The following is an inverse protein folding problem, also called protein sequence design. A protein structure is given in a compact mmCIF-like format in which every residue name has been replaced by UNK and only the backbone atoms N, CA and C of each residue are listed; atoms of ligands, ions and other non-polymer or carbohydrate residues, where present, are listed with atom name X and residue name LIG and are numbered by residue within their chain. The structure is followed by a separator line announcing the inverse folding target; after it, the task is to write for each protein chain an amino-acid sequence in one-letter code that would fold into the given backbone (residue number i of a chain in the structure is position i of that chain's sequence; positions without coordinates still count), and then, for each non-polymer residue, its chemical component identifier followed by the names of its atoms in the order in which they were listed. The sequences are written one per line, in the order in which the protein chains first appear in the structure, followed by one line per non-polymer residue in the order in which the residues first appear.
data_IF_663720504404
#
_entry.id   IF_663720504404
#
_cell.length_a   1.000
_cell.length_b   1.000
_cell.length_c   1.000
_cell.angle_alpha   90.00
_cell.angle_beta   90.00
_cell.angle_gamma   90.00
#
_symmetry.space_group_name_H-M   'P 1'
#
loop_
_entity.id
_entity.type
_entity.pdbx_description
1 polymer ?
#
# COMPACT_ATOMS: atom_id res chain seq x y z
N UNK A 1 32.25 28.98 -3.91
CA UNK A 1 31.31 28.96 -3.67
C UNK A 1 30.31 28.96 -5.01
N UNK A 2 29.40 27.86 -5.07
CA UNK A 2 29.00 28.05 -6.03
C UNK A 2 27.79 28.96 -6.33
N UNK A 3 27.79 29.35 -7.58
CA UNK A 3 27.34 30.93 -8.08
C UNK A 3 25.45 30.63 -8.30
N UNK A 4 24.74 30.82 -7.13
CA UNK A 4 23.30 30.99 -7.42
C UNK A 4 23.00 31.22 -8.61
N UNK A 5 22.11 30.53 -9.79
CA UNK A 5 21.48 30.42 -10.95
C UNK A 5 20.82 32.08 -10.85
N UNK A 6 20.92 32.70 -11.93
CA UNK A 6 19.98 33.96 -11.67
C UNK A 6 18.51 33.42 -12.54
N UNK A 7 17.83 34.01 -11.77
CA UNK A 7 16.65 33.50 -11.56
C UNK A 7 15.49 34.86 -11.37
N UNK A 8 15.46 36.08 -12.03
CA UNK A 8 15.25 36.92 -12.42
C UNK A 8 13.45 37.36 -13.19
N UNK A 9 12.58 37.41 -12.91
CA UNK A 9 11.26 37.58 -14.17
C UNK A 9 11.58 38.25 -15.45
N UNK A 10 10.26 38.81 -16.47
CA UNK A 10 10.55 39.21 -17.33
C UNK A 10 10.82 40.91 -16.51
N UNK A 11 11.74 42.02 -17.39
CA UNK A 11 11.98 43.11 -17.10
C UNK A 11 10.95 43.83 -17.48
N UNK A 12 10.81 44.91 -16.58
CA UNK A 12 9.66 45.90 -16.77
C UNK A 12 10.64 46.98 -17.59
N UNK A 13 9.96 46.99 -18.77
CA UNK A 13 10.39 48.68 -19.20
C UNK A 13 9.83 49.72 -18.75
N UNK A 14 10.41 50.93 -18.49
CA UNK A 14 9.95 51.92 -17.94
C UNK A 14 9.90 53.04 -19.19
N UNK A 15 8.87 53.90 -19.02
CA UNK A 15 8.54 55.12 -19.91
C UNK A 15 10.14 56.05 -20.27
N UNK A 16 11.10 55.87 -19.54
CA UNK A 16 12.08 56.46 -19.61
C UNK A 16 13.59 55.51 -20.83
N UNK A 17 13.05 54.38 -21.62
CA UNK A 17 13.62 53.18 -21.91
C UNK A 17 14.11 52.53 -20.78
N UNK A 18 14.40 53.05 -20.01
CA UNK A 18 15.03 51.43 -18.92
C UNK A 18 14.34 50.41 -18.37
N UNK A 19 15.25 49.66 -17.70
CA UNK A 19 14.54 48.13 -17.20
C UNK A 19 14.87 48.48 -16.04
N UNK A 20 13.88 46.96 -14.85
CA UNK A 20 13.93 47.16 -13.48
C UNK A 20 13.19 45.56 -13.59
N UNK A 21 14.00 44.80 -12.65
CA UNK A 21 13.45 43.92 -12.06
C UNK A 21 12.18 43.56 -10.87
N UNK A 22 11.40 43.25 -11.30
CA UNK A 22 10.37 42.33 -9.77
C UNK A 22 10.87 41.17 -9.20
N UNK A 23 11.02 40.83 -8.19
CA UNK A 23 10.51 39.64 -7.50
C UNK A 23 10.08 39.48 -6.37
N UNK A 24 9.06 38.72 -5.66
CA UNK A 24 8.77 38.64 -4.87
C UNK A 24 9.35 37.38 -4.13
N UNK A 25 9.25 37.54 -2.68
CA UNK A 25 9.81 36.45 -1.51
C UNK A 25 9.22 36.68 -0.41
N UNK A 26 8.66 35.21 0.02
CA UNK A 26 7.76 35.57 1.26
C UNK A 26 6.88 36.32 1.18
N UNK A 27 5.78 37.09 -0.01
CA UNK A 27 4.97 37.66 0.50
C UNK A 27 5.58 39.24 0.22
N UNK A 28 6.86 39.48 0.38
CA UNK A 28 7.69 40.82 0.50
C UNK A 28 8.08 41.20 -1.03
N UNK A 29 7.57 42.68 -1.79
CA UNK A 29 7.64 42.35 -3.05
C UNK A 29 8.64 43.31 -2.89
N UNK A 30 10.10 43.14 -3.92
CA UNK A 30 11.61 43.68 -4.09
C UNK A 30 11.47 44.16 -5.85
N UNK A 31 12.14 45.40 -6.31
CA UNK A 31 12.09 46.01 -7.38
C UNK A 31 13.17 46.56 -7.38
N UNK A 32 14.23 45.98 -8.73
CA UNK A 32 15.50 46.76 -8.81
C UNK A 32 15.83 48.15 -9.27
N UNK A 33 16.83 48.82 -9.06
CA UNK A 33 17.26 49.91 -9.27
C UNK A 33 16.88 49.96 -11.09
N UNK A 34 17.05 51.33 -11.86
CA UNK A 34 16.52 50.92 -12.92
C UNK A 34 17.82 51.06 -14.06
N UNK A 35 18.11 50.38 -15.14
CA UNK A 35 19.35 50.35 -15.54
C UNK A 35 18.82 50.14 -17.02
N UNK A 36 19.64 50.86 -17.97
CA UNK A 36 20.20 50.91 -19.45
C UNK A 36 19.62 50.39 -20.08
N UNK A 37 19.63 49.00 -20.09
CA UNK A 37 19.51 47.38 -21.06
C UNK A 37 18.89 46.35 -19.99
N UNK A 38 18.69 45.61 -21.12
CA UNK A 38 18.49 44.26 -20.29
C UNK A 38 20.01 43.25 -20.65
N UNK A 39 21.02 44.03 -20.01
CA UNK A 39 22.03 43.70 -20.07
C UNK A 39 22.34 41.84 -18.97
N UNK A 40 23.68 40.90 -19.11
CA UNK A 40 24.09 39.87 -18.66
C UNK A 40 24.07 40.70 -17.23
N UNK A 41 25.14 41.78 -17.14
CA UNK A 41 25.63 42.45 -15.87
C UNK A 41 25.01 42.79 -15.35
N UNK A 42 23.45 43.90 -16.08
CA UNK A 42 22.56 44.36 -15.32
C UNK A 42 21.96 43.56 -14.67
N UNK A 43 21.72 42.25 -14.83
CA UNK A 43 21.10 41.23 -14.44
C UNK A 43 21.96 40.61 -13.19
N UNK A 44 22.81 40.80 -13.70
CA UNK A 44 23.90 39.89 -12.06
C UNK A 44 23.70 40.86 -11.06
N UNK A 45 24.07 42.10 -11.23
CA UNK A 45 23.96 43.26 -10.59
C UNK A 45 22.36 43.10 -9.57
N UNK A 46 21.84 43.21 -10.42
CA UNK A 46 19.96 43.43 -9.79
C UNK A 46 19.92 41.77 -9.48
N UNK A 47 20.55 40.93 -9.27
CA UNK A 47 20.79 39.56 -8.43
C UNK A 47 21.12 39.43 -7.41
N UNK A 48 22.06 40.03 -7.22
CA UNK A 48 23.17 40.72 -6.07
C UNK A 48 22.26 41.16 -4.61
N UNK A 49 21.63 42.58 -5.51
CA UNK A 49 20.95 43.41 -4.88
C UNK A 49 19.38 42.52 -4.40
N UNK A 50 18.97 41.55 -4.81
CA UNK A 50 17.96 40.68 -4.70
C UNK A 50 18.33 39.72 -3.36
N UNK A 51 19.51 39.36 -3.99
CA UNK A 51 20.37 38.17 -2.47
C UNK A 51 20.10 39.09 -1.38
N UNK A 52 20.72 40.11 -1.24
CA UNK A 52 20.85 41.10 -0.52
C UNK A 52 19.77 41.02 0.46
N UNK A 53 18.45 41.82 -0.20
CA UNK A 53 17.49 41.71 -0.06
C UNK A 53 16.56 40.42 1.08
N UNK A 54 16.71 39.97 0.07
CA UNK A 54 16.57 38.60 0.21
C UNK A 54 16.82 37.81 1.54
N UNK A 55 18.05 37.95 1.89
CA UNK A 55 18.95 37.44 3.49
C UNK A 55 18.47 38.47 4.92
N UNK A 56 17.99 40.24 4.07
CA UNK A 56 17.63 40.95 4.94
C UNK A 56 16.10 40.55 5.42
N UNK A 57 15.58 40.38 4.59
CA UNK A 57 14.00 39.87 4.72
C UNK A 57 13.97 38.56 5.69
N UNK A 58 14.61 37.53 5.23
CA UNK A 58 15.11 36.06 6.05
C UNK A 58 15.51 36.82 7.52
N UNK A 59 16.47 37.56 7.59
CA UNK A 59 16.95 37.86 8.88
C UNK A 59 16.07 38.42 9.91
N UNK A 60 15.34 39.30 9.13
CA UNK A 60 14.07 39.71 10.38
C UNK A 60 13.05 39.28 10.54
N UNK A 61 12.41 38.05 9.47
CA UNK A 61 11.28 37.54 9.66
C UNK A 61 11.38 36.15 10.62
N UNK A 62 13.01 35.49 11.07
CA UNK A 62 13.82 35.05 11.74
C UNK A 62 13.47 35.46 13.10
N UNK A 63 13.95 36.89 13.21
CA UNK A 63 14.55 38.05 14.49
C UNK A 63 12.45 37.93 15.11
N UNK A 64 11.62 37.96 14.14
CA UNK A 64 9.99 38.11 14.22
C UNK A 64 9.70 36.66 15.51
N UNK A 65 9.83 35.49 14.38
CA UNK A 65 9.48 34.62 14.76
C UNK A 65 10.28 34.13 16.17
N UNK A 66 11.72 34.36 16.30
CA UNK A 66 12.48 34.61 17.46
C UNK A 66 11.47 34.87 18.60
N UNK A 67 11.48 36.11 18.05
CA UNK A 67 10.54 36.80 19.40
C UNK A 67 9.15 36.17 19.75
N UNK A 68 8.60 35.51 19.05
CA UNK A 68 7.05 35.01 18.66
C UNK A 68 7.51 33.44 19.74
N UNK A 69 8.83 33.17 19.01
CA UNK A 69 8.57 31.90 20.15
C UNK A 69 9.55 32.32 21.44
N UNK A 70 9.92 33.36 21.61
CA UNK A 70 10.38 33.95 23.32
C UNK A 70 9.01 34.57 24.28
N UNK A 71 8.12 34.87 23.14
CA UNK A 71 7.07 35.69 23.56
C UNK A 71 6.05 34.65 24.43
N UNK A 72 5.86 33.56 23.96
CA UNK A 72 5.03 32.03 25.08
C UNK A 72 6.35 31.63 25.36
N UNK A 73 5.89 31.08 26.85
CA UNK A 73 6.74 29.81 27.67
C UNK A 73 7.33 28.27 27.26
N UNK A 74 5.37 27.49 27.06
CA UNK A 74 5.90 26.84 26.56
C UNK A 74 5.93 26.66 25.37
N UNK A 75 6.08 27.64 24.05
CA UNK A 75 6.19 27.57 22.35
C UNK A 75 8.03 27.61 23.25
N UNK A 76 9.03 28.76 23.29
CA UNK A 76 9.96 28.69 23.57
C UNK A 76 10.69 27.22 23.89
N UNK A 77 9.78 26.28 24.61
CA UNK A 77 10.33 25.30 25.16
C UNK A 77 10.52 23.76 24.88
N UNK A 78 9.30 23.91 23.36
CA UNK A 78 8.98 23.34 22.52
C UNK A 78 9.82 23.54 21.23
N UNK A 79 9.96 24.58 21.20
CA UNK A 79 11.15 25.25 20.10
C UNK A 79 12.60 24.57 20.18
N UNK A 80 13.02 24.72 21.60
CA UNK A 80 14.67 24.04 21.82
C UNK A 80 14.34 22.87 22.22
N UNK A 81 13.47 22.05 22.78
CA UNK A 81 13.78 20.76 22.57
C UNK A 81 13.45 20.54 21.30
N UNK A 82 12.92 20.74 19.90
CA UNK A 82 13.13 20.13 18.63
C UNK A 82 14.20 20.58 18.07
N UNK A 83 14.69 21.73 18.41
CA UNK A 83 16.00 22.07 17.86
C UNK A 83 17.13 21.00 18.35
N UNK A 84 17.17 20.67 19.90
CA UNK A 84 17.83 19.72 20.28
C UNK A 84 17.67 18.26 19.57
N UNK A 85 16.40 17.89 19.14
CA UNK A 85 16.51 16.74 18.20
C UNK A 85 16.68 16.46 17.05
N UNK A 86 16.53 18.21 16.31
CA UNK A 86 17.02 18.02 14.85
C UNK A 86 18.69 17.91 14.78
N UNK A 87 19.37 18.34 15.87
CA UNK A 87 20.87 18.45 16.04
C UNK A 87 21.32 16.97 16.09
N UNK A 88 20.57 16.35 17.29
CA UNK A 88 20.93 14.81 17.36
C UNK A 88 20.91 13.92 16.27
N UNK A 89 19.47 14.12 15.78
CA UNK A 89 19.19 13.21 14.43
C UNK A 89 20.33 13.54 13.24
N UNK A 90 21.20 14.80 13.04
CA UNK A 90 21.97 14.95 12.31
C UNK A 90 23.50 14.50 12.47
N UNK A 91 23.54 14.67 13.55
CA UNK A 91 24.98 13.79 14.41
C UNK A 91 24.67 12.60 14.36
N UNK A 92 23.69 12.05 14.37
CA UNK A 92 23.67 10.41 13.76
C UNK A 92 23.22 9.74 12.55
N UNK A 93 23.19 10.89 11.54
CA UNK A 93 23.12 10.84 10.34
C UNK A 93 21.56 10.22 10.02
N UNK A 94 20.79 9.91 10.86
CA UNK A 94 19.05 9.89 11.11
C UNK A 94 18.15 10.95 9.95
N UNK A 95 18.78 10.72 8.54
CA UNK A 95 17.71 11.85 8.08
C UNK A 95 16.04 12.30 8.49
N UNK A 96 15.25 10.84 8.40
CA UNK A 96 13.87 10.41 8.32
C UNK A 96 13.70 11.16 10.49
N UNK A 97 14.49 11.46 11.23
CA UNK A 97 14.07 12.03 12.70
C UNK A 97 14.08 13.42 12.30
N UNK A 98 15.35 14.19 11.72
CA UNK A 98 15.38 15.51 11.02
C UNK A 98 14.39 15.98 10.29
N UNK A 99 14.06 15.41 9.40
CA UNK A 99 12.51 15.65 9.05
C UNK A 99 11.22 15.80 9.91
N UNK A 100 11.47 14.82 9.82
CA UNK A 100 10.13 14.79 11.21
C UNK A 100 10.33 15.97 12.09
N UNK A 101 11.21 16.28 12.86
CA UNK A 101 11.08 17.01 14.05
C UNK A 101 11.33 18.76 13.30
N UNK A 102 11.60 18.69 12.28
CA UNK A 102 11.89 19.85 11.37
C UNK A 102 10.13 20.00 10.74
N UNK A 103 9.27 19.28 10.82
CA UNK A 103 8.16 19.64 10.51
C UNK A 103 7.15 19.92 11.84
N UNK A 104 7.19 19.19 12.49
CA UNK A 104 6.74 19.05 14.20
C UNK A 104 6.97 21.10 14.64
N UNK A 105 8.51 21.11 14.33
CA UNK A 105 8.58 22.43 14.53
C UNK A 105 8.15 23.67 13.86
N UNK A 106 7.79 23.45 12.78
CA UNK A 106 6.96 24.57 11.82
C UNK A 106 5.71 24.55 12.12
N UNK A 107 5.39 23.88 12.99
CA UNK A 107 3.49 23.48 13.58
C UNK A 107 3.35 24.29 14.99
N UNK A 108 4.74 23.80 15.64
CA UNK A 108 4.46 25.08 17.09
C UNK A 108 4.88 26.17 16.75
N UNK A 109 5.69 26.18 15.83
CA UNK A 109 5.57 27.92 15.18
C UNK A 109 4.32 28.63 15.33
N UNK A 110 3.90 27.73 14.80
CA UNK A 110 2.10 28.37 14.11
C UNK A 110 1.11 27.90 14.77
N UNK A 111 1.55 27.73 15.92
CA UNK A 111 0.19 26.76 16.98
C UNK A 111 -0.42 27.81 17.49
N UNK A 112 -2.08 27.81 17.84
CA UNK A 112 -2.51 28.78 18.94
C UNK A 112 -2.39 28.25 20.43
N UNK A 113 -2.65 28.68 21.05
CA UNK A 113 -2.42 28.31 22.64
C UNK A 113 -2.95 26.57 22.88
N UNK A 114 -3.57 26.50 22.51
CA UNK A 114 -4.29 25.20 22.51
C UNK A 114 -3.20 23.91 21.71
N UNK A 115 -3.12 24.30 20.76
CA UNK A 115 -2.50 23.81 20.33
C UNK A 115 -1.01 23.28 20.65
N UNK A 116 -0.62 24.46 21.39
CA UNK A 116 0.87 24.22 21.78
C UNK A 116 0.81 23.57 23.06
N UNK A 117 -0.29 23.32 23.82
CA UNK A 117 -0.41 22.81 25.15
C UNK A 117 -0.67 21.11 24.41
N UNK A 118 -1.55 21.22 23.56
CA UNK A 118 -1.43 18.99 22.91
C UNK A 118 -0.22 18.93 22.81
N UNK A 119 0.53 20.04 21.32
CA UNK A 119 1.73 19.56 21.20
C UNK A 119 3.14 19.08 22.56
N UNK A 120 3.29 20.00 23.27
CA UNK A 120 3.53 19.75 24.84
C UNK A 120 3.16 18.88 25.65
N UNK A 121 2.03 18.18 25.61
CA UNK A 121 1.44 16.54 26.08
C UNK A 121 2.39 15.57 25.70
N UNK A 122 2.28 15.92 24.36
CA UNK A 122 2.73 15.06 23.25
C UNK A 122 4.69 14.45 23.22
N UNK A 123 5.00 15.96 23.45
CA UNK A 123 6.69 16.32 23.21
C UNK A 123 7.56 15.92 24.33
N UNK A 124 6.81 16.80 25.29
CA UNK A 124 7.65 17.01 26.40
C UNK A 124 6.90 16.17 27.51
N UNK A 125 6.62 15.28 27.78
CA UNK A 125 5.91 14.68 28.78
C UNK A 125 6.23 14.59 30.33
N UNK A 126 7.44 15.56 30.94
CA UNK A 126 8.40 15.25 32.26
C UNK A 126 8.37 16.29 32.58
N UNK A 127 8.09 17.57 32.17
CA UNK A 127 7.70 18.71 32.58
C UNK A 127 6.87 19.13 33.29
N UNK A 128 6.70 19.41 34.51
CA UNK A 128 5.23 19.70 35.40
C UNK A 128 5.53 21.16 36.07
N UNK A 129 5.51 22.17 34.90
CA UNK A 129 5.21 23.39 35.67
C UNK A 129 4.63 23.52 36.23
N UNK A 130 3.66 24.09 37.68
CA UNK A 130 2.17 24.37 37.92
C UNK A 130 1.89 24.83 37.12
N UNK A 131 1.69 25.93 36.33
CA UNK A 131 0.89 26.22 35.38
C UNK A 131 0.83 24.77 34.10
N UNK A 132 1.61 24.42 33.95
CA UNK A 132 1.30 23.17 33.28
C UNK A 132 0.17 21.57 34.33
N UNK A 133 0.45 21.44 35.47
CA UNK A 133 0.07 20.79 36.13
C UNK A 133 -1.41 21.78 36.77
N UNK A 134 -1.60 23.04 36.87
CA UNK A 134 -3.24 23.70 36.88
C UNK A 134 -4.13 23.25 35.42
N UNK A 135 -3.27 23.49 34.40
CA UNK A 135 -4.10 23.10 33.03
C UNK A 135 -4.03 21.27 32.94
N UNK A 136 -3.21 20.94 33.50
CA UNK A 136 -3.37 19.35 33.35
C UNK A 136 -4.44 18.89 34.06
N UNK A 137 -4.90 19.70 35.33
CA UNK A 137 -5.69 18.88 36.10
C UNK A 137 -6.79 19.87 35.97
N UNK A 138 -7.11 20.91 34.98
CA UNK A 138 -8.19 21.30 34.61
C UNK A 138 -8.53 20.75 33.33
N UNK A 139 -7.72 20.27 32.56
CA UNK A 139 -7.76 18.90 31.53
C UNK A 139 -8.49 17.56 31.63
N UNK A 140 -7.92 17.29 32.69
CA UNK A 140 -8.18 15.89 33.76
C UNK A 140 -9.66 16.06 34.46
N UNK A 141 -10.11 17.36 34.73
CA UNK A 141 -11.36 17.82 35.11
C UNK A 141 -12.46 17.63 34.11
N UNK A 142 -12.03 18.42 33.11
CA UNK A 142 -12.89 18.30 31.58
C UNK A 142 -13.15 17.20 31.14
N UNK A 143 -11.94 16.09 31.05
CA UNK A 143 -11.96 15.23 30.56
C UNK A 143 -12.75 14.15 31.57
N UNK A 144 -12.65 13.91 32.53
CA UNK A 144 -13.05 13.46 33.84
C UNK A 144 -15.23 13.91 33.99
N UNK A 145 -14.93 14.86 34.09
CA UNK A 145 -16.32 15.59 33.37
C UNK A 145 -17.12 15.33 31.93
N UNK A 146 -16.16 14.77 30.98
CA UNK A 146 -16.66 14.27 29.69
C UNK A 146 -16.85 12.95 29.85
N UNK A 147 -15.71 12.23 30.61
CA UNK A 147 -16.44 10.44 30.41
C UNK A 147 -17.67 10.66 31.32
N UNK A 148 -18.31 11.64 32.08
CA UNK A 148 -19.36 11.56 32.66
C UNK A 148 -20.74 12.00 32.03
N UNK A 149 -20.04 12.50 31.15
CA UNK A 149 -21.49 13.03 29.93
C UNK A 149 -21.21 11.94 28.65
N UNK A 150 -20.58 11.12 28.47
CA UNK A 150 -20.64 10.33 27.10
C UNK A 150 -21.91 9.15 27.60
N UNK A 151 -23.18 9.63 27.36
CA UNK A 151 -23.81 8.30 27.41
C UNK A 151 -23.92 7.54 26.19
N UNK A 152 -23.34 7.70 25.14
CA UNK A 152 -23.06 6.83 23.60
C UNK A 152 -21.18 7.45 23.21
N UNK A 153 -20.92 6.45 22.91
CA UNK A 153 -19.95 6.40 21.78
C UNK A 153 -20.08 5.50 20.78
N UNK A 154 -20.56 6.14 19.35
CA UNK A 154 -20.92 5.55 18.43
C UNK A 154 -19.36 4.43 17.51
N UNK A 155 -19.94 3.33 17.69
CA UNK A 155 -18.74 2.42 17.11
C UNK A 155 -18.31 2.63 15.97
N UNK A 156 -19.54 3.30 14.84
CA UNK A 156 -18.75 3.49 13.55
C UNK A 156 -17.62 5.01 13.46
N UNK A 157 -17.93 5.88 14.74
CA UNK A 157 -16.51 7.12 14.59
C UNK A 157 -15.46 6.55 14.73
N UNK A 158 -15.52 4.98 15.63
CA UNK A 158 -13.90 4.38 15.96
C UNK A 158 -13.59 3.61 14.75
N UNK A 159 -14.33 3.30 13.91
CA UNK A 159 -14.43 2.53 12.83
C UNK A 159 -13.69 3.56 11.86
N UNK A 160 -13.91 4.64 11.83
CA UNK A 160 -13.40 5.71 10.73
C UNK A 160 -12.01 5.80 11.47
N UNK A 161 -11.56 6.08 12.76
CA UNK A 161 -10.46 6.38 13.52
C UNK A 161 -9.51 4.98 13.07
N UNK A 162 -10.15 4.32 13.12
CA UNK A 162 -9.18 2.58 13.16
C UNK A 162 -9.16 2.47 11.69
N UNK A 163 -9.72 2.93 10.60
CA UNK A 163 -9.77 2.89 9.21
C UNK A 163 -8.24 3.77 8.76
N UNK A 164 -8.37 4.82 9.55
CA UNK A 164 -6.90 5.92 8.88
C UNK A 164 -5.57 4.67 9.84
N UNK A 165 -5.54 4.57 10.26
CA UNK A 165 -4.52 3.73 10.80
C UNK A 165 -3.60 2.28 9.88
N UNK A 166 -5.12 1.55 9.48
CA UNK A 166 -5.39 0.87 8.54
C UNK A 166 -4.82 1.17 6.93
N UNK A 167 -5.33 2.41 7.11
CA UNK A 167 -4.84 2.90 5.47
C UNK A 167 -2.97 2.97 5.54
N UNK A 168 -2.53 3.92 7.11
CA UNK A 168 -1.06 3.86 6.95
C UNK A 168 -0.50 2.33 6.27
N UNK A 169 -0.97 1.59 6.93
CA UNK A 169 -0.41 0.13 6.86
C UNK A 169 -0.40 -0.36 5.68
N UNK A 170 -1.74 0.21 4.41
CA UNK A 170 -1.46 -0.31 3.57
C UNK A 170 -0.42 0.50 2.66
N UNK A 171 -0.18 1.83 3.06
CA UNK A 171 0.64 2.98 2.32
C UNK A 171 2.43 1.69 2.86
N UNK A 172 2.74 1.45 4.08
CA UNK A 172 3.63 0.82 3.90
C UNK A 172 3.54 -0.62 3.35
N UNK A 173 2.79 -1.16 2.65
CA UNK A 173 2.74 -2.47 2.43
C UNK A 173 2.41 -3.77 3.52
N UNK A 174 2.21 -3.34 4.64
CA UNK A 174 1.68 -4.49 5.36
C UNK A 174 0.57 -5.03 5.15
N UNK A 175 -0.06 -4.61 4.66
CA UNK A 175 -1.69 -5.46 4.28
C UNK A 175 -2.30 -4.48 3.11
N UNK A 176 -2.73 -5.19 1.80
CA UNK A 176 -3.76 -4.62 0.74
C UNK A 176 -4.41 -4.34 0.85
N UNK A 177 -4.73 -3.36 0.29
CA UNK A 177 -5.89 -2.00 -0.27
C UNK A 177 -7.18 -3.05 -0.09
N UNK A 178 -7.55 -4.43 -0.76
CA UNK A 178 -8.47 -5.56 -0.41
C UNK A 178 -8.56 -6.04 1.17
N UNK A 179 -7.37 -5.79 1.55
CA UNK A 179 -7.67 -6.50 2.86
C UNK A 179 -8.28 -5.52 3.92
N UNK A 180 -7.73 -4.18 4.04
CA UNK A 180 -8.14 -3.18 4.54
C UNK A 180 -10.29 -2.84 4.24
N UNK A 181 -10.57 -3.30 3.04
CA UNK A 181 -11.69 -3.09 2.54
C UNK A 181 -12.53 -4.27 3.51
N UNK A 182 -12.24 -5.35 3.32
CA UNK A 182 -12.63 -6.11 4.11
C UNK A 182 -12.81 -6.03 5.42
N UNK A 183 -11.35 -5.93 6.35
CA UNK A 183 -11.55 -5.51 7.34
C UNK A 183 -12.59 -4.41 7.98
N UNK A 184 -13.33 -3.10 6.69
CA UNK A 184 -13.89 -2.28 7.10
C UNK A 184 -15.56 -2.88 6.99
N UNK A 185 -15.73 -3.91 5.97
CA UNK A 185 -16.99 -4.50 5.81
C UNK A 185 -17.38 -5.59 6.70
N UNK A 186 -16.37 -5.93 7.72
CA UNK A 186 -16.22 -6.91 8.69
C UNK A 186 -16.77 -5.88 10.40
N UNK A 187 -16.13 -5.07 10.30
CA UNK A 187 -16.71 -4.14 10.99
C UNK A 187 -17.86 -3.24 10.91
N UNK A 188 -18.23 -3.06 9.91
CA UNK A 188 -19.83 -2.42 9.68
C UNK A 188 -20.62 -3.46 9.92
N UNK A 189 -20.48 -4.63 9.79
CA UNK A 189 -21.54 -5.96 10.10
C UNK A 189 -21.11 -5.76 11.97
N UNK A 190 -20.20 -5.60 12.14
CA UNK A 190 -20.30 -5.17 14.20
C UNK A 190 -20.70 -4.05 14.74
N UNK A 191 -20.65 -3.10 13.86
CA UNK A 191 -21.40 -1.57 14.31
C UNK A 191 -22.93 -2.32 14.09
N UNK A 192 -23.62 -2.83 13.35
CA UNK A 192 -25.16 -2.75 13.40
C UNK A 192 -25.39 -4.22 14.26
N UNK A 193 -24.27 -4.63 15.04
CA UNK A 193 -24.84 -5.31 16.23
C UNK A 193 -24.35 -4.66 17.44
N UNK A 194 -23.38 -3.76 17.48
CA UNK A 194 -22.94 -2.92 18.44
C UNK A 194 -22.91 -2.07 18.57
N UNK A 195 -23.83 -1.03 18.03
CA UNK A 195 -23.57 0.49 17.55
C UNK A 195 -22.99 1.64 18.90
N UNK A 196 -22.80 0.88 19.91
CA UNK A 196 -22.72 2.06 20.93
C UNK A 196 -21.34 1.05 21.42
N UNK A 197 -20.23 0.89 21.37
CA UNK A 197 -19.07 0.26 21.52
C UNK A 197 -19.00 0.52 23.02
N UNK A 198 -19.18 1.20 23.90
CA UNK A 198 -19.69 0.96 25.72
C UNK A 198 -20.14 -0.38 25.84
N UNK A 199 -20.77 -0.53 25.25
CA UNK A 199 -21.74 -1.90 25.61
C UNK A 199 -20.86 -3.28 24.97
N UNK A 200 -19.68 -3.37 24.67
CA UNK A 200 -18.91 -4.53 24.26
C UNK A 200 -17.95 -5.06 25.02
N UNK A 201 -18.55 -5.78 26.27
CA UNK A 201 -18.17 -6.65 26.50
C UNK A 201 -17.62 -8.21 26.24
N UNK A 202 -16.66 -8.66 27.36
CA UNK A 202 -16.60 -10.40 26.73
C UNK A 202 -17.81 -11.18 26.89
N UNK A 203 -19.17 -11.05 27.08
CA UNK A 203 -20.38 -11.50 26.90
C UNK A 203 -20.42 -10.97 25.63
N UNK A 204 -20.91 -10.16 25.28
CA UNK A 204 -21.16 -9.21 23.75
C UNK A 204 -20.70 -9.85 22.53
N UNK A 205 -19.32 -10.00 23.04
CA UNK A 205 -18.34 -10.59 21.96
C UNK A 205 -18.28 -12.32 22.21
N UNK A 206 -19.26 -13.10 22.70
CA UNK A 206 -19.34 -14.00 22.38
C UNK A 206 -21.03 -14.49 21.88
N UNK A 207 -21.88 -13.22 21.98
CA UNK A 207 -22.77 -13.17 21.29
C UNK A 207 -23.07 -12.84 20.22
N UNK A 208 -22.24 -12.27 19.74
CA UNK A 208 -21.53 -11.54 18.29
C UNK A 208 -20.57 -13.04 17.83
N UNK A 209 -20.09 -13.84 18.42
CA UNK A 209 -19.67 -14.99 17.89
C UNK A 209 -21.12 -16.20 17.27
N UNK A 210 -21.57 -16.28 18.71
CA UNK A 210 -22.87 -17.18 18.19
C UNK A 210 -24.21 -16.70 16.70
N UNK A 211 -23.93 -15.44 16.95
CA UNK A 211 -25.16 -14.65 15.45
C UNK A 211 -23.68 -14.53 14.40
N UNK A 212 -22.87 -14.87 14.16
CA UNK A 212 -22.03 -14.90 12.75
C UNK A 212 -21.71 -16.77 12.91
N UNK A 213 -21.71 -17.25 13.56
CA UNK A 213 -22.21 -18.73 13.66
C UNK A 213 -23.38 -19.32 13.19
N UNK A 214 -24.50 -18.69 13.26
CA UNK A 214 -26.18 -19.11 12.71
C UNK A 214 -26.14 -17.91 11.83
N UNK A 215 -25.38 -17.28 10.93
CA UNK A 215 -25.74 -16.43 9.78
C UNK A 215 -25.40 -17.63 8.82
N UNK A 216 -25.73 -17.45 7.86
CA UNK A 216 -26.04 -17.64 5.77
C UNK A 216 -24.56 -17.55 5.63
N UNK A 217 -23.29 -16.50 5.89
CA UNK A 217 -21.87 -16.52 5.90
C UNK A 217 -20.89 -17.74 6.00
N UNK A 218 -20.00 -17.80 4.78
CA UNK A 218 -19.22 -19.24 4.93
C UNK A 218 -18.14 -19.10 6.54
N UNK A 219 -18.07 -20.03 6.79
CA UNK A 219 -17.33 -20.28 7.78
C UNK A 219 -16.13 -19.47 7.83
N UNK A 220 -15.11 -19.46 6.55
CA UNK A 220 -14.14 -18.84 6.85
C UNK A 220 -14.07 -17.30 6.96
N UNK A 221 -15.93 -16.82 6.20
CA UNK A 221 -15.56 -15.00 6.93
C UNK A 221 -16.44 -14.89 8.07
N UNK A 222 -16.93 -16.10 8.57
CA UNK A 222 -17.49 -15.85 9.89
C UNK A 222 -16.03 -15.35 10.70
N UNK A 223 -15.15 -16.47 10.82
CA UNK A 223 -13.61 -16.46 11.39
C UNK A 223 -13.03 -15.22 11.07
N UNK A 224 -13.39 -14.85 10.09
CA UNK A 224 -12.14 -13.92 9.58
C UNK A 224 -12.64 -12.59 10.20
N UNK A 225 -14.47 -12.08 10.28
CA UNK A 225 -15.39 -11.71 10.71
C UNK A 225 -14.52 -11.00 12.05
N UNK A 226 -14.97 -12.41 12.85
CA UNK A 226 -14.73 -12.23 14.16
C UNK A 226 -13.13 -11.77 14.77
N UNK A 227 -12.26 -12.17 14.06
CA UNK A 227 -10.63 -12.33 14.20
C UNK A 227 -10.42 -10.91 13.82
N UNK A 228 -11.14 -9.97 12.81
CA UNK A 228 -11.04 -8.33 12.74
C UNK A 228 -11.92 -7.51 13.46
N UNK A 229 -12.76 -8.22 14.26
CA UNK A 229 -13.41 -7.77 15.20
C UNK A 229 -12.95 -7.41 17.12
N UNK A 230 -12.37 -8.77 17.25
CA UNK A 230 -11.62 -8.86 18.14
C UNK A 230 -10.08 -7.97 18.00
N UNK A 231 -9.18 -7.51 16.80
CA UNK A 231 -8.47 -6.96 16.83
C UNK A 231 -8.95 -5.47 17.39
N UNK A 232 -9.76 -5.27 16.75
CA UNK A 232 -10.35 -3.66 16.67
C UNK A 232 -11.12 -3.17 18.26
N UNK A 233 -11.55 -4.11 18.96
CA UNK A 233 -11.58 -4.11 20.05
C UNK A 233 -10.09 -3.84 21.19
N UNK A 234 -9.61 -4.92 21.08
CA UNK A 234 -8.23 -4.92 21.72
C UNK A 234 -7.92 -3.03 21.14
N UNK A 235 -7.74 -2.91 19.93
CA UNK A 235 -7.02 -1.56 19.73
C UNK A 235 -8.34 -0.29 20.53
N UNK A 236 -9.58 -0.55 20.83
CA UNK A 236 -10.31 0.08 21.53
C UNK A 236 -10.08 0.21 22.96
N UNK A 237 -9.93 -0.82 23.49
CA UNK A 237 -9.11 -1.22 24.82
C UNK A 237 -8.10 -0.80 25.35
N UNK A 238 -7.32 -1.00 24.45
CA UNK A 238 -5.04 -0.69 24.86
C UNK A 238 -5.37 0.71 24.13
N UNK A 239 -5.07 1.00 23.29
CA UNK A 239 -4.71 2.33 22.56
C UNK A 239 -5.75 3.47 22.60
N UNK A 240 -6.99 3.12 22.18
CA UNK A 240 -8.21 4.37 21.96
C UNK A 240 -8.60 4.93 23.48
N UNK A 241 -8.27 3.63 24.73
CA UNK A 241 -9.03 3.39 26.23
C UNK A 241 -10.57 4.19 26.01
N UNK A 242 -11.20 3.79 25.59
CA UNK A 242 -13.02 3.61 25.19
C UNK A 242 -13.10 2.76 26.02
N UNK A 243 -13.08 1.60 25.81
CA UNK A 243 -13.62 0.42 26.60
C UNK A 243 -12.87 -0.10 27.69
N UNK A 244 -13.10 -0.53 28.62
CA UNK A 244 -12.55 -1.57 29.40
C UNK A 244 -11.90 -2.58 28.72
N UNK A 245 -10.25 -2.92 28.92
CA UNK A 245 -9.49 -4.34 28.00
C UNK A 245 -10.46 -5.56 28.44
N UNK A 246 -11.03 -5.98 27.13
CA UNK A 246 -11.82 -7.38 27.42
C UNK A 246 -10.74 -8.36 27.34
N UNK A 247 -10.79 -9.14 28.80
CA UNK A 247 -9.93 -10.55 29.01
C UNK A 247 -10.17 -11.84 27.83
N UNK A 248 -8.79 -12.03 27.59
CA UNK A 248 -9.05 -13.21 27.18
C UNK A 248 -9.59 -13.10 25.70
N UNK A 249 -9.49 -12.20 24.96
CA UNK A 249 -10.43 -11.94 23.35
C UNK A 249 -9.11 -12.90 22.78
N UNK A 250 -8.25 -12.86 22.84
CA UNK A 250 -6.85 -14.22 21.70
C UNK A 250 -7.47 -15.48 22.17
N UNK A 251 -7.87 -15.61 23.86
CA UNK A 251 -7.64 -17.03 24.36
C UNK A 251 -7.98 -18.54 23.24
N UNK A 252 -7.30 -19.59 23.20
CA UNK A 252 -7.27 -20.67 22.41
C UNK A 252 -8.87 -21.17 22.50
N UNK A 253 -9.74 -21.26 21.57
CA UNK A 253 -11.38 -22.10 21.77
C UNK A 253 -11.98 -20.93 21.96
N UNK A 254 -11.64 -19.74 22.10
CA UNK A 254 -12.84 -18.52 21.19
C UNK A 254 -12.97 -18.34 20.18
N UNK A 255 -12.35 -18.85 19.29
CA UNK A 255 -12.54 -18.75 17.60
C UNK A 255 -13.71 -19.55 17.08
N UNK A 256 -13.96 -18.96 15.88
CA UNK A 256 -14.60 -20.23 15.00
C UNK A 256 -13.65 -20.94 14.45
N UNK A 257 -14.19 -22.57 14.61
CA UNK A 257 -13.21 -23.77 13.59
C UNK A 257 -14.19 -23.85 12.30
N UNK A 258 -13.01 -23.51 11.28
CA UNK A 258 -12.52 -23.82 10.10
C UNK A 258 -12.38 -24.78 9.60
N UNK A 259 -13.54 -25.96 9.19
CA UNK A 259 -12.79 -27.19 8.42
C UNK A 259 -11.65 -27.00 7.73
N UNK A 260 -10.77 -27.94 7.41
CA UNK A 260 -9.29 -27.93 6.74
C UNK A 260 -9.62 -28.64 5.88
N UNK A 261 -10.42 -29.28 5.22
CA UNK A 261 -10.78 -30.09 3.88
C UNK A 261 -10.84 -29.44 2.80
N UNK A 262 -10.32 -28.41 2.77
CA UNK A 262 -11.00 -27.78 1.06
C UNK A 262 -10.47 -29.10 0.07
N UNK A 263 -11.54 -29.36 -0.45
CA UNK A 263 -11.92 -30.21 -1.57
C UNK A 263 -11.12 -29.75 -2.84
N UNK A 264 -10.15 -29.75 -3.07
CA UNK A 264 -9.43 -28.92 -4.36
C UNK A 264 -10.46 -29.51 -6.05
N UNK A 265 -10.90 -28.43 -6.40
CA UNK A 265 -11.47 -28.46 -7.67
C UNK A 265 -10.63 -28.28 -8.48
N UNK A 266 -10.62 -29.33 -9.70
CA UNK A 266 -9.85 -29.90 -10.45
C UNK A 266 -11.01 -29.72 -11.60
N UNK A 267 -10.42 -29.12 -13.17
CA UNK A 267 -11.14 -29.41 -14.26
C UNK A 267 -10.94 -31.31 -14.69
N UNK A 268 -12.30 -31.17 -15.29
CA UNK A 268 -11.92 -32.61 -15.97
C UNK A 268 -11.12 -31.95 -17.68
N UNK A 269 -10.91 -33.21 -18.15
CA UNK A 269 -9.82 -32.34 -19.52
C UNK A 269 -10.79 -32.50 -20.70
N UNK A 270 -12.35 -32.41 -20.94
CA UNK A 270 -13.37 -32.32 -21.38
C UNK A 270 -13.63 -31.01 -21.16
N UNK A 271 -14.03 -30.22 -19.99
CA UNK A 271 -14.56 -28.66 -19.61
C UNK A 271 -13.25 -27.74 -20.11
N UNK A 272 -11.92 -28.46 -20.08
CA UNK A 272 -10.47 -27.27 -20.82
C UNK A 272 -10.60 -27.37 -22.33
N UNK A 273 -11.10 -28.32 -22.75
CA UNK A 273 -11.07 -28.76 -24.10
C UNK A 273 -12.27 -27.73 -25.11
N UNK A 274 -13.51 -27.57 -24.27
CA UNK A 274 -14.54 -27.37 -24.33
C UNK A 274 -14.34 -25.50 -24.29
N UNK A 275 -13.63 -25.08 -23.03
CA UNK A 275 -13.40 -23.56 -22.99
C UNK A 275 -12.74 -23.38 -24.08
N UNK A 276 -11.54 -24.22 -24.51
CA UNK A 276 -10.66 -23.61 -25.45
C UNK A 276 -11.21 -23.69 -26.86
N UNK A 277 -12.60 -24.43 -26.86
CA UNK A 277 -13.26 -24.87 -27.94
C UNK A 277 -13.98 -22.89 -28.60
N UNK A 278 -14.28 -22.22 -27.47
CA UNK A 278 -15.17 -21.26 -27.27
C UNK A 278 -13.53 -19.89 -26.96
N UNK A 279 -12.72 -20.19 -26.29
CA UNK A 279 -11.93 -19.12 -26.08
C UNK A 279 -10.84 -18.65 -27.48
N UNK A 280 -10.62 -17.33 -27.63
CA UNK A 280 -9.86 -17.20 -28.83
C UNK A 280 -9.45 -15.57 -28.21
N UNK A 281 -8.49 -15.28 -29.02
CA UNK A 281 -7.37 -14.23 -29.47
C UNK A 281 -6.34 -14.07 -28.08
N UNK A 282 -7.23 -12.74 -27.22
CA UNK A 282 -6.69 -12.68 -25.68
C UNK A 282 -7.15 -12.97 -24.45
N UNK A 283 -8.39 -13.85 -25.39
CA UNK A 283 -9.04 -14.61 -23.91
C UNK A 283 -8.26 -16.15 -23.95
N UNK A 284 -7.88 -16.92 -24.88
CA UNK A 284 -7.64 -17.59 -25.20
C UNK A 284 -6.18 -17.66 -24.36
N UNK A 285 -5.43 -16.65 -25.20
CA UNK A 285 -3.70 -16.51 -24.19
C UNK A 285 -3.86 -16.36 -22.82
N UNK A 286 -4.59 -15.25 -22.37
CA UNK A 286 -4.71 -15.28 -20.94
C UNK A 286 -4.98 -16.96 -20.16
N UNK A 287 -6.06 -17.75 -20.20
CA UNK A 287 -6.39 -18.97 -20.04
C UNK A 287 -4.97 -20.17 -20.38
N UNK A 288 -4.43 -20.01 -21.56
CA UNK A 288 -3.30 -20.80 -21.78
C UNK A 288 -2.36 -20.24 -20.86
N UNK A 289 -1.77 -19.35 -20.48
CA UNK A 289 -0.85 -18.51 -19.79
C UNK A 289 -0.96 -19.20 -18.22
N UNK A 290 -2.18 -18.82 -17.73
CA UNK A 290 -2.56 -19.49 -16.43
C UNK A 290 -2.15 -21.25 -16.17
N UNK A 291 -2.75 -22.00 -17.31
CA UNK A 291 -2.15 -23.44 -17.61
C UNK A 291 -1.11 -24.15 -17.97
N UNK A 292 0.01 -23.24 -18.60
CA UNK A 292 1.13 -23.01 -19.22
C UNK A 292 2.25 -22.92 -18.24
N UNK A 293 2.09 -21.97 -16.64
CA UNK A 293 2.93 -21.52 -16.52
C UNK A 293 2.52 -21.35 -14.50
N UNK A 294 0.82 -21.33 -14.26
CA UNK A 294 0.57 -21.64 -13.29
C UNK A 294 0.11 -20.30 -12.50
N UNK A 295 0.87 -19.80 -13.18
CA UNK A 295 -0.07 -17.89 -13.35
C UNK A 295 -1.67 -17.65 -12.71
N UNK A 296 -1.53 -16.49 -11.55
CA UNK A 296 -3.17 -16.27 -11.28
C UNK A 296 -3.44 -14.87 -12.43
N UNK A 297 -4.50 -14.66 -12.18
CA UNK A 297 -5.28 -13.66 -12.82
C UNK A 297 -4.63 -11.88 -12.74
N UNK A 298 -4.07 -11.90 -11.08
CA UNK A 298 -3.30 -10.56 -10.51
C UNK A 298 -1.78 -10.68 -11.62
N UNK A 299 -1.48 -12.17 -11.38
CA UNK A 299 0.18 -12.52 -11.79
C UNK A 299 0.26 -11.59 -13.03
N UNK A 300 -0.63 -12.11 -14.14
CA UNK A 300 -0.68 -12.14 -15.38
C UNK A 300 -0.91 -10.74 -15.72
N UNK A 301 -1.86 -10.10 -15.34
CA UNK A 301 -2.11 -8.50 -15.33
C UNK A 301 -1.24 -7.44 -14.50
N UNK A 302 -0.23 -8.01 -14.26
CA UNK A 302 0.96 -6.94 -13.24
C UNK A 302 2.09 -7.16 -13.91
N UNK A 303 2.41 -8.50 -15.09
CA UNK A 303 3.71 -8.33 -15.56
C UNK A 303 4.09 -7.44 -16.02
N UNK A 304 5.32 -6.54 -15.89
CA UNK A 304 6.02 -5.76 -16.45
C UNK A 304 7.17 -6.42 -17.60
N UNK A 305 7.54 -5.91 -18.93
CA UNK A 305 8.37 -6.01 -19.89
C UNK A 305 9.77 -6.34 -19.01
N UNK A 306 10.00 -5.72 -18.51
CA UNK A 306 11.80 -6.18 -17.41
C UNK A 306 10.93 -6.11 -16.07
N UNK A 307 10.97 -7.29 -15.62
CA UNK A 307 11.62 -7.57 -13.89
C UNK A 307 12.34 -7.52 -13.32
N UNK A 308 12.86 -7.23 -12.21
CA UNK A 308 13.98 -7.43 -11.14
C UNK A 308 13.72 -8.75 -10.55
N UNK A 309 14.83 -9.38 -10.90
CA UNK A 309 15.12 -10.79 -10.14
C UNK A 309 15.54 -10.69 -8.44
N UNK A 310 15.73 -11.80 -7.61
CA UNK A 310 15.96 -11.77 -6.41
C UNK A 310 17.99 -11.57 -6.27
N UNK A 311 18.37 -11.28 -7.34
CA UNK A 311 19.74 -10.64 -7.38
C UNK A 311 19.81 -9.31 -7.28
N UNK A 312 18.76 -8.38 -7.83
CA UNK A 312 18.73 -7.42 -7.98
C UNK A 312 18.73 -6.96 -9.55
N UNK A 313 18.97 -8.04 -10.36
CA UNK A 313 19.28 -8.17 -12.02
C UNK A 313 17.97 -7.73 -12.82
N UNK A 314 17.91 -7.46 -13.32
CA UNK A 314 17.08 -6.77 -14.54
C UNK A 314 16.95 -7.60 -15.84
N UNK A 315 15.59 -8.66 -15.57
CA UNK A 315 15.12 -9.62 -17.25
C UNK A 315 14.46 -9.12 -17.53
N UNK A 316 14.23 -9.45 -19.62
CA UNK A 316 12.89 -9.32 -19.81
C UNK A 316 12.09 -10.73 -19.61
N UNK A 317 10.62 -10.62 -19.11
CA UNK A 317 9.48 -10.85 -18.18
C UNK A 317 9.59 -11.74 -19.26
N UNK A 318 9.36 -11.78 -21.03
CA UNK A 318 9.29 -12.47 -22.03
C UNK A 318 10.26 -12.36 -22.53
N UNK A 319 11.24 -13.81 -23.15
CA UNK A 319 11.93 -13.73 -24.14
C UNK A 319 11.98 -14.51 -25.06
N UNK A 320 11.76 -13.79 -26.39
CA UNK A 320 11.25 -14.42 -27.52
C UNK A 320 12.44 -15.53 -27.80
N UNK A 321 13.91 -15.43 -27.54
CA UNK A 321 14.36 -16.17 -28.31
C UNK A 321 14.38 -17.73 -28.03
N UNK A 322 14.59 -17.44 -26.05
CA UNK A 322 14.17 -18.95 -25.69
C UNK A 322 12.75 -19.57 -25.47
N UNK A 323 12.07 -18.54 -25.79
CA UNK A 323 10.45 -18.83 -25.83
C UNK A 323 10.02 -19.22 -24.33
N UNK A 324 10.06 -18.37 -23.44
CA UNK A 324 9.98 -18.31 -22.35
C UNK A 324 9.18 -17.16 -21.61
N UNK A 325 9.01 -17.04 -20.41
CA UNK A 325 8.05 -16.42 -19.49
C UNK A 325 8.86 -16.79 -18.26
N UNK A 326 9.38 -15.48 -17.69
CA UNK A 326 9.79 -15.56 -16.33
C UNK A 326 8.92 -14.41 -15.25
N UNK A 327 8.90 -14.94 -13.91
CA UNK A 327 8.28 -13.86 -13.35
C UNK A 327 8.43 -14.58 -11.73
N UNK A 328 8.49 -13.40 -11.11
CA UNK A 328 8.05 -14.30 -9.14
C UNK A 328 6.66 -13.83 -8.57
N UNK A 329 5.81 -14.14 -8.07
CA UNK A 329 4.21 -14.17 -7.88
C UNK A 329 3.77 -13.08 -7.48
N UNK A 330 2.75 -12.10 -7.69
CA UNK A 330 2.73 -10.54 -7.68
C UNK A 330 2.64 -10.69 -6.13
N UNK A 331 2.01 -11.30 -5.68
CA UNK A 331 1.77 -11.22 -4.35
C UNK A 331 2.88 -11.53 -2.99
N UNK A 332 3.60 -11.68 -3.66
CA UNK A 332 5.19 -13.05 -2.77
C UNK A 332 6.16 -12.21 -3.87
N UNK A 333 5.85 -10.83 -4.33
CA UNK A 333 7.10 -10.43 -4.79
C UNK A 333 8.30 -9.67 -3.90
N UNK A 334 8.10 -9.42 -2.74
CA UNK A 334 9.03 -9.01 -1.89
C UNK A 334 9.45 -10.32 -1.16
N UNK A 335 8.99 -11.13 -0.92
CA UNK A 335 9.48 -12.35 -0.30
C UNK A 335 10.78 -12.96 -0.84
N UNK A 336 11.68 -13.06 0.29
CA UNK A 336 13.06 -13.65 -0.43
C UNK A 336 12.71 -14.96 -0.64
N UNK A 337 12.24 -16.12 -0.09
CA UNK A 337 12.12 -17.10 -0.06
C UNK A 337 11.40 -17.81 -1.09
N UNK A 338 10.51 -16.76 -1.74
CA UNK A 338 9.48 -17.30 -3.27
C UNK A 338 10.34 -17.41 -4.48
N UNK A 339 10.33 -18.60 -4.94
CA UNK A 339 11.36 -18.73 -6.22
C UNK A 339 11.17 -17.93 -7.47
N UNK A 340 11.66 -17.23 -8.01
CA UNK A 340 11.53 -16.64 -9.95
C UNK A 340 11.78 -17.62 -10.49
N UNK A 341 10.40 -18.15 -11.02
CA UNK A 341 10.60 -19.15 -12.08
C UNK A 341 10.58 -19.01 -13.56
N UNK A 342 10.99 -19.42 -14.40
CA UNK A 342 11.40 -19.42 -15.77
C UNK A 342 10.53 -20.50 -16.73
N UNK A 343 9.29 -20.25 -16.81
CA UNK A 343 8.43 -21.27 -17.68
C UNK A 343 8.53 -21.19 -19.11
N UNK A 344 9.37 -22.64 -19.88
CA UNK A 344 8.93 -22.87 -21.05
C UNK A 344 7.21 -22.46 -21.71
N UNK A 345 7.30 -21.53 -22.89
CA UNK A 345 5.66 -21.45 -23.29
C UNK A 345 5.35 -22.82 -24.20
N UNK A 346 4.76 -22.99 -24.10
CA UNK A 346 3.73 -23.92 -25.52
C UNK A 346 3.76 -23.31 -27.07
N UNK A 347 3.74 -23.75 -27.98
CA UNK A 347 4.17 -22.93 -29.25
C UNK A 347 2.51 -22.12 -29.59
N UNK A 348 1.24 -22.78 -29.29
CA UNK A 348 0.39 -21.81 -29.41
C UNK A 348 0.48 -20.31 -27.91
N UNK A 349 0.31 -20.81 -27.02
CA UNK A 349 0.55 -19.57 -25.87
C UNK A 349 1.86 -18.79 -26.17
N UNK A 350 3.21 -19.29 -26.82
CA UNK A 350 4.05 -18.52 -27.38
C UNK A 350 3.57 -17.55 -28.36
N UNK A 351 2.75 -18.02 -29.56
CA UNK A 351 2.25 -17.45 -30.80
C UNK A 351 1.47 -16.51 -30.83
N UNK A 352 0.73 -16.79 -29.39
CA UNK A 352 -0.66 -15.56 -29.16
C UNK A 352 -0.27 -14.70 -28.35
N UNK A 353 1.32 -14.87 -27.59
CA UNK A 353 1.90 -14.20 -26.36
C UNK A 353 2.82 -12.62 -27.86
N UNK A 354 3.14 -13.59 -28.46
CA UNK A 354 3.71 -12.79 -29.59
C UNK A 354 2.94 -11.67 -29.97
N UNK A 355 1.54 -12.25 -30.64
CA UNK A 355 0.63 -11.27 -31.06
C UNK A 355 0.33 -10.53 -30.60
N UNK A 356 -0.20 -10.68 -29.21
CA UNK A 356 -0.79 -9.77 -27.88
C UNK A 356 -0.15 -8.70 -27.39
N UNK A 357 1.26 -9.10 -27.47
CA UNK A 357 2.28 -8.31 -26.49
C UNK A 357 1.77 -6.58 -26.62
N UNK A 358 1.41 -6.27 -25.82
CA UNK A 358 0.97 -4.93 -25.46
C UNK A 358 1.85 -4.00 -25.79
N UNK A 359 2.04 -2.49 -26.81
CA UNK A 359 2.40 -1.02 -27.07
C UNK A 359 3.10 -1.06 -25.78
N UNK A 360 2.14 -0.72 -24.58
CA UNK A 360 2.69 -0.67 -23.41
C UNK A 360 4.11 -0.23 -22.85
N UNK A 361 4.77 1.28 -22.42
CA UNK A 361 6.10 1.58 -22.08
C UNK A 361 6.61 -0.17 -21.57
N UNK A 362 5.71 0.06 -20.13
CA UNK A 362 6.30 -0.88 -18.96
C UNK A 362 5.72 -2.22 -19.05
N UNK A 363 3.77 -2.32 -19.00
CA UNK A 363 3.22 -3.67 -19.16
C UNK A 363 3.53 -4.24 -19.79
N UNK A 364 3.69 -5.76 -19.95
CA UNK A 364 3.50 -6.94 -21.05
C UNK A 364 2.67 -6.85 -21.54
N UNK A 365 1.74 -6.79 -20.54
CA UNK A 365 -0.08 -7.46 -21.55
C UNK A 365 -1.13 -5.96 -20.74
N UNK A 366 -1.70 -5.58 -21.83
CA UNK A 366 -2.83 -4.42 -21.60
C UNK A 366 -4.34 -5.13 -21.62
N UNK A 367 -5.39 -4.23 -21.62
CA UNK A 367 -6.48 -3.77 -22.84
C UNK A 367 -6.31 -3.61 -23.69
N UNK A 368 -7.15 -3.40 -25.05
CA UNK A 368 -7.52 -3.23 -25.96
C UNK A 368 -7.03 -1.84 -26.29
N UNK A 369 -7.49 -0.95 -25.03
CA UNK A 369 -6.91 0.71 -24.54
C UNK A 369 -6.21 0.90 -24.27
N UNK A 370 -5.36 -0.10 -24.25
CA UNK A 370 -3.74 0.05 -23.53
C UNK A 370 -3.64 0.44 -22.00
N UNK A 371 -4.60 -0.27 -20.89
CA UNK A 371 -4.83 0.34 -19.89
C UNK A 371 -4.57 -1.02 -18.90
N UNK A 372 -3.84 -1.08 -17.52
CA UNK A 372 -3.62 -2.17 -16.81
C UNK A 372 -4.97 -3.11 -16.72
N UNK A 373 -4.75 -4.81 -17.08
CA UNK A 373 -5.70 -5.95 -16.74
C UNK A 373 -6.22 -5.62 -15.40
N UNK A 374 -4.94 -5.56 -14.53
CA UNK A 374 -5.44 -5.82 -13.08
C UNK A 374 -4.68 -4.49 -12.07
N UNK A 375 -6.06 -4.32 -11.18
CA UNK A 375 -5.33 -2.82 -10.75
C UNK A 375 -5.72 -3.19 -9.14
N UNK A 376 -5.42 -3.21 -7.99
CA UNK A 376 -5.81 -3.03 -6.57
C UNK A 376 -4.92 -2.17 -5.37
N UNK A 377 -5.66 -1.05 -5.96
CA UNK A 377 -4.89 0.46 -4.93
C UNK A 377 -5.93 1.01 -4.42
N UNK A 378 -4.98 1.74 -3.23
CA UNK A 378 -6.23 2.86 -2.56
C UNK A 378 -5.91 4.17 -2.90
N UNK A 379 -7.22 4.69 -3.78
CA UNK A 379 -7.06 6.18 -4.57
C UNK A 379 -7.96 7.06 -3.25
N UNK A 380 -7.82 7.84 -2.90
CA UNK A 380 -8.24 8.92 -1.75
C UNK A 380 -9.00 8.00 -0.96
N UNK A 381 -8.20 6.92 -0.40
CA UNK A 381 -8.78 6.46 0.82
C UNK A 381 -10.02 5.55 0.80
N UNK A 382 -10.14 5.58 -0.59
CA UNK A 382 -11.30 4.23 -1.25
C UNK A 382 -10.47 3.14 -2.00
N UNK A 383 -10.76 2.41 -1.99
CA UNK A 383 -9.79 0.65 -3.00
C UNK A 383 -10.29 0.92 -4.23
N UNK A 384 -9.80 1.31 -4.78
CA UNK A 384 -10.15 1.05 -6.79
C UNK A 384 -9.42 -0.54 -7.07
N UNK A 385 -10.07 -1.37 -7.72
CA UNK A 385 -9.94 -2.18 -7.83
C UNK A 385 -10.67 -2.55 -9.44
N UNK A 386 -9.60 -3.37 -10.10
CA UNK A 386 -9.58 -3.53 -11.39
C UNK A 386 -9.65 -5.08 -11.53
N UNK A 387 -9.98 -5.93 -12.17
CA UNK A 387 -9.66 -7.19 -12.63
C UNK A 387 -10.64 -7.72 -13.91
N UNK A 388 -9.54 -7.35 -15.18
CA UNK A 388 -10.42 -7.91 -16.36
C UNK A 388 -10.65 -8.51 -16.94
N UNK A 389 -9.58 -9.75 -16.41
CA UNK A 389 -9.34 -11.26 -16.80
C UNK A 389 -10.15 -12.16 -16.49
N UNK A 390 -10.77 -11.50 -15.25
CA UNK A 390 -11.96 -12.37 -14.12
C UNK A 390 -13.19 -11.99 -14.38
N UNK A 391 -13.33 -10.69 -14.80
CA UNK A 391 -14.79 -9.97 -15.54
C UNK A 391 -15.11 -10.58 -16.83
N UNK A 392 -14.40 -10.30 -17.61
CA UNK A 392 -14.47 -11.48 -19.15
C UNK A 392 -14.70 -12.49 -19.40
N UNK A 393 -14.14 -13.51 -18.30
CA UNK A 393 -14.17 -14.89 -17.98
C UNK A 393 -15.87 -15.34 -17.38
N UNK A 394 -15.88 -14.35 -16.75
CA UNK A 394 -17.58 -14.70 -16.08
C UNK A 394 -18.62 -13.97 -16.69
N UNK A 395 -18.34 -13.26 -17.85
CA UNK A 395 -19.31 -12.67 -18.67
C UNK A 395 -19.11 -13.76 -20.29
N UNK A 396 -18.29 -14.50 -20.17
CA UNK A 396 -18.04 -15.18 -21.46
C UNK A 396 -18.94 -16.40 -20.80
N UNK A 397 -18.56 -16.99 -19.66
CA UNK A 397 -19.08 -18.13 -18.60
C UNK A 397 -20.23 -18.16 -18.80
N UNK A 398 -20.91 -16.94 -18.38
CA UNK A 398 -22.66 -16.46 -18.39
C UNK A 398 -23.54 -16.58 -19.60
N UNK A 399 -22.83 -15.54 -21.07
CA UNK A 399 -22.98 -16.11 -22.33
C UNK A 399 -23.49 -17.32 -22.27
N UNK A 400 -22.43 -18.03 -22.44
CA UNK A 400 -22.63 -19.47 -22.92
C UNK A 400 -23.11 -20.53 -22.19
N UNK A 401 -23.92 -20.24 -21.08
CA UNK A 401 -24.18 -21.18 -20.20
C UNK A 401 -23.57 -21.95 -19.09
N UNK A 402 -21.95 -21.80 -19.41
CA UNK A 402 -21.08 -22.50 -18.78
C UNK A 402 -21.05 -22.87 -17.17
N UNK A 403 -22.50 -23.27 -16.62
CA UNK A 403 -22.52 -23.80 -15.14
C UNK A 403 -21.20 -24.50 -14.90
N UNK A 404 -20.86 -25.74 -15.42
CA UNK A 404 -20.13 -26.71 -14.74
C UNK A 404 -18.13 -26.14 -14.93
N UNK A 405 -18.09 -24.84 -15.84
CA UNK A 405 -16.98 -24.35 -15.72
C UNK A 405 -16.35 -24.27 -14.17
N UNK A 406 -15.10 -24.30 -14.34
CA UNK A 406 -14.75 -24.09 -12.70
C UNK A 406 -14.69 -22.33 -12.49
N UNK A 407 -13.40 -21.88 -11.60
CA UNK A 407 -13.22 -20.51 -11.73
C UNK A 407 -11.47 -20.88 -12.46
N UNK A 408 -11.33 -19.45 -12.99
CA UNK A 408 -9.78 -19.33 -13.23
C UNK A 408 -8.58 -19.80 -12.76
N UNK A 409 -8.94 -19.92 -11.13
CA UNK A 409 -7.71 -20.10 -10.07
C UNK A 409 -7.91 -21.74 -10.35
N UNK A 410 -8.91 -22.27 -10.67
CA UNK A 410 -8.89 -24.15 -10.99
C UNK A 410 -8.11 -24.52 -12.25
N UNK A 411 -8.03 -23.69 -13.05
CA UNK A 411 -7.19 -24.02 -14.33
C UNK A 411 -5.78 -23.84 -13.34
N UNK A 412 -4.66 -23.34 -12.83
CA UNK A 412 -3.61 -23.33 -11.90
C UNK A 412 -3.59 -24.87 -10.98
N UNK A 413 -4.68 -24.96 -10.33
CA UNK A 413 -5.06 -26.17 -9.63
C UNK A 413 -4.64 -27.10 -10.52
N UNK A 414 -5.52 -27.31 -11.74
CA UNK A 414 -5.72 -28.76 -12.48
C UNK A 414 -4.24 -28.66 -12.98
N UNK A 415 -3.26 -27.75 -13.37
CA UNK A 415 -2.09 -27.92 -13.75
C UNK A 415 -1.10 -28.59 -13.08
N UNK A 416 -1.05 -28.14 -11.69
CA UNK A 416 -0.30 -28.46 -10.41
C UNK A 416 -0.59 -29.64 -10.24
N UNK A 417 -2.06 -30.49 -10.01
CA UNK A 417 -2.43 -31.27 -9.55
C UNK A 417 -1.82 -32.58 -11.04
N UNK A 418 -2.15 -32.36 -12.12
CA UNK A 418 -1.23 -33.27 -13.34
C UNK A 418 0.00 -33.46 -12.82
N UNK A 419 1.14 -31.94 -12.86
CA UNK A 419 2.09 -32.34 -12.58
C UNK A 419 2.34 -32.95 -11.56
N UNK A 420 1.64 -33.16 -9.80
CA UNK A 420 2.05 -33.93 -8.98
C UNK A 420 1.75 -35.45 -9.20
N UNK A 421 0.51 -35.44 -9.59
CA UNK A 421 0.03 -36.79 -9.79
C UNK A 421 1.76 -37.57 -10.85
N UNK A 422 1.99 -37.01 -11.64
CA UNK A 422 3.45 -37.73 -12.64
C UNK A 422 4.79 -38.27 -11.81
N UNK A 423 4.74 -39.09 -11.81
CA UNK A 423 5.80 -39.93 -11.26
C UNK A 423 7.16 -39.03 -11.07
N UNK A 424 7.33 -39.00 -12.54
CA UNK A 424 9.05 -38.57 -12.04
C UNK A 424 9.24 -36.54 -11.97
N UNK A 425 7.62 -35.69 -12.48
CA UNK A 425 7.66 -34.45 -12.46
C UNK A 425 6.71 -33.93 -11.17
N UNK A 426 6.24 -34.75 -10.20
CA UNK A 426 5.83 -34.53 -9.75
C UNK A 426 6.57 -33.65 -8.23
N UNK A 427 8.15 -33.73 -8.51
CA UNK A 427 8.73 -32.71 -7.46
C UNK A 427 9.23 -31.11 -8.14
N UNK A 428 8.06 -30.80 -9.27
CA UNK A 428 8.37 -29.93 -9.78
C UNK A 428 6.87 -28.90 -9.19
N UNK A 429 5.82 -29.69 -9.15
CA UNK A 429 4.13 -29.15 -8.60
C UNK A 429 4.32 -27.87 -8.20
N UNK A 430 5.14 -27.90 -6.84
CA UNK A 430 5.48 -26.77 -6.32
C UNK A 430 6.36 -25.10 -6.65
N UNK A 431 7.40 -25.84 -7.55
CA UNK A 431 8.17 -24.70 -8.29
C UNK A 431 7.51 -24.21 -9.09
N UNK A 432 6.64 -25.22 -10.26
CA UNK A 432 5.79 -24.89 -11.38
C UNK A 432 4.73 -23.49 -10.53
N UNK A 433 4.03 -23.84 -9.34
CA UNK A 433 2.77 -23.33 -8.80
C UNK A 433 3.51 -21.52 -8.35
N UNK A 434 4.89 -21.54 -8.11
CA UNK A 434 5.86 -20.33 -7.43
C UNK A 434 5.71 -20.84 -5.94
N UNK A 435 5.59 -21.40 -5.36
CA UNK A 435 5.08 -21.45 -3.94
C UNK A 435 6.24 -21.38 -3.25
N UNK A 436 6.94 -20.90 -1.81
CA UNK A 436 8.11 -20.57 -1.32
C UNK A 436 7.96 -22.52 -0.65
N UNK A 437 9.77 -22.64 -0.69
CA UNK A 437 10.17 -23.84 -0.51
C UNK A 437 9.28 -24.59 1.02
N UNK A 438 8.95 -25.47 1.41
CA UNK A 438 8.30 -25.89 2.64
C UNK A 438 9.51 -26.53 3.72
N UNK A 439 10.58 -26.83 3.15
CA UNK A 439 11.17 -27.04 4.48
C UNK A 439 13.15 -26.62 3.44
N UNK A 440 14.10 -26.94 4.83
CA UNK A 440 15.69 -26.62 4.86
C UNK A 440 16.42 -27.22 3.51
N UNK A 441 15.66 -28.33 3.34
CA UNK A 441 16.10 -29.45 1.87
C UNK A 441 15.90 -28.87 0.73
N UNK A 442 14.36 -28.38 0.64
CA UNK A 442 14.31 -27.55 -0.67
C UNK A 442 14.86 -26.40 -0.74
N UNK A 443 15.03 -25.04 0.45
CA UNK A 443 15.29 -23.88 0.37
C UNK A 443 17.02 -24.00 -0.23
N UNK A 444 17.64 -24.48 0.80
CA UNK A 444 19.20 -24.58 0.55
C UNK A 444 20.08 -25.54 -0.54
N UNK A 445 19.25 -26.57 -0.58
CA UNK A 445 19.74 -27.58 -1.34
C UNK A 445 19.22 -28.21 -2.76
N UNK A 446 17.83 -27.81 -3.01
CA UNK A 446 17.71 -28.13 -4.88
C UNK A 446 17.07 -27.16 -5.09
N UNK A 447 18.00 -26.85 -6.52
CA UNK A 447 18.07 -26.06 -7.52
C UNK A 447 17.16 -26.36 -8.61
N UNK A 448 16.02 -26.89 -8.81
CA UNK A 448 15.35 -27.57 -10.03
C UNK A 448 16.21 -27.15 -11.22
N UNK A 449 16.81 -28.36 -12.10
CA UNK A 449 17.48 -28.41 -13.23
C UNK A 449 16.00 -27.64 -14.24
N UNK A 450 16.53 -26.34 -15.10
CA UNK A 450 15.68 -25.89 -15.55
C UNK A 450 15.18 -26.57 -16.93
N UNK A 451 16.36 -27.83 -17.40
CA UNK A 451 15.95 -28.78 -18.79
C UNK A 451 14.70 -29.35 -18.32
N UNK A 452 14.90 -30.07 -16.87
CA UNK A 452 14.16 -31.07 -16.33
C UNK A 452 13.03 -30.51 -16.22
N UNK A 453 12.73 -29.13 -15.95
CA UNK A 453 11.65 -28.68 -15.55
C UNK A 453 11.09 -27.83 -17.07
N UNK A 454 11.32 -27.72 -18.55
CA UNK A 454 10.57 -27.19 -19.26
C UNK A 454 10.52 -28.52 -19.78
N UNK A 455 11.24 -29.81 -19.71
CA UNK A 455 10.16 -31.09 -20.33
C UNK A 455 9.07 -31.32 -19.37
N UNK A 456 8.93 -31.10 -18.41
CA UNK A 456 7.67 -31.15 -17.14
C UNK A 456 6.90 -30.46 -17.39
N UNK A 457 7.36 -29.65 -17.98
CA UNK A 457 5.94 -28.12 -18.89
C UNK A 457 6.07 -28.51 -20.03
N UNK A 458 7.04 -28.93 -21.03
CA UNK A 458 6.31 -29.38 -22.25
C UNK A 458 5.58 -30.92 -22.46
N UNK A 459 5.67 -32.01 -21.20
CA UNK A 459 4.60 -33.01 -20.94
C UNK A 459 3.39 -32.65 -20.55
N UNK A 460 3.42 -31.58 -20.06
CA UNK A 460 1.92 -30.97 -19.18
C UNK A 460 1.06 -30.51 -20.71
N UNK A 461 1.97 -29.65 -21.62
CA UNK A 461 1.07 -28.99 -22.68
C UNK A 461 0.34 -30.27 -23.47
N UNK A 462 1.48 -31.20 -23.65
CA UNK A 462 0.47 -32.71 -24.36
C UNK A 462 -0.49 -33.03 -23.75
N UNK A 463 -0.58 -32.88 -22.17
CA UNK A 463 -2.11 -33.47 -21.27
C UNK A 463 -3.07 -32.31 -21.85
N UNK A 464 -2.82 -31.24 -22.26
CA UNK A 464 -4.04 -30.35 -22.73
C UNK A 464 -4.18 -30.27 -24.28
N UNK A 465 -3.24 -30.99 -25.25
CA UNK A 465 -3.22 -31.23 -26.47
C UNK A 465 -2.42 -29.59 -27.17
N UNK A 466 -1.64 -29.25 -26.35
CA UNK A 466 -0.67 -28.21 -27.02
C UNK A 466 0.81 -28.61 -26.97
#
# INVERSE_FOLDING_TARGET
MAREAIKLGKPEILPSGKVRWQKSFKGHSWKSSAYDSDSRRNRADAWSDFVIKRDEIKSQLEAKQKADDESHPLRKKLTEYLQDEIELAEISDNQKQSEWASDVLRIVRNANEQGLYEAAELLIPYEQTPEFKAAQNTVKSVIKNRKKNRTEFQTSELIKKWMVFRISDVKAGDITAGAMNNQRMQLERFEVFCPNILHATGMKVAEFRAYLQSSELAKTTQRDTLTTVKAFLEWCGDIAQVIEPIPNLRKRGTGIKVPTKKIITIWHDDDIKDLFKHATGRHRLYYLLMLNTGAYESDIGTWTKIAIGDDGKKYHTFDKNSKTITFKRHKEKDEQDVPTVSYRLWDETYSLLMEHESSHNELLLTTTVNTPLWVDELRNGKRSAKRMIGKQYREQRTKLLKANWGTLDDLRKTSVSKLDEHGEYARYSQFFAGHSPKGTTDRFYRKPSQKQFDNAVAWLGKQFGF
#
